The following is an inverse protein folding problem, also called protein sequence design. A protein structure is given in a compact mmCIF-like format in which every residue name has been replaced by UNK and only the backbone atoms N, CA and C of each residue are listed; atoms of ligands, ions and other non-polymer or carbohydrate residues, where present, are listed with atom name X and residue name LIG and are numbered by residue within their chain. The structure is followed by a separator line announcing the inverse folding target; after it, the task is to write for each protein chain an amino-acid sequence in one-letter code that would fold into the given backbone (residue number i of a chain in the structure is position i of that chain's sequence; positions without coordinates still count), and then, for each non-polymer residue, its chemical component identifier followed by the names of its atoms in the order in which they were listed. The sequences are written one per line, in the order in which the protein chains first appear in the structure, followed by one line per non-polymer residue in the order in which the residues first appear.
data_IF_691329728354
#
_entry.id   IF_691329728354
#
_cell.length_a   1.000
_cell.length_b   1.000
_cell.length_c   1.000
_cell.angle_alpha   90.00
_cell.angle_beta   90.00
_cell.angle_gamma   90.00
#
_symmetry.space_group_name_H-M   'P 1'
#
loop_
_entity.id
_entity.type
_entity.pdbx_description
1 polymer ?
#
# COMPACT_ATOMS: atom_id res chain seq x y z
N UNK A 1 -53.66 -1.59 -24.21
CA UNK A 1 -52.42 -0.65 -24.63
C UNK A 1 -51.66 -0.32 -23.35
N UNK A 2 -52.40 0.17 -22.27
CA UNK A 2 -51.75 0.55 -21.40
C UNK A 2 -50.91 -0.28 -20.58
N UNK A 3 -51.47 -1.05 -20.02
CA UNK A 3 -50.90 -2.47 -19.38
C UNK A 3 -49.71 -2.68 -19.58
N UNK A 4 -49.73 -2.95 -21.46
CA UNK A 4 -48.63 -3.41 -21.82
C UNK A 4 -47.26 -2.30 -21.55
N UNK A 5 -48.05 -1.27 -21.96
CA UNK A 5 -46.63 -0.18 -21.91
C UNK A 5 -45.94 -0.66 -20.21
N UNK A 6 -47.27 -0.23 -19.21
CA UNK A 6 -46.81 -0.02 -17.55
C UNK A 6 -45.80 -1.92 -17.34
N UNK A 7 -46.38 -2.69 -17.86
CA UNK A 7 -45.42 -4.00 -17.80
C UNK A 7 -43.75 -3.79 -18.31
N UNK A 8 -43.89 -3.16 -19.63
CA UNK A 8 -42.52 -3.23 -20.09
C UNK A 8 -42.08 -2.34 -19.23
N UNK A 9 -42.29 -1.16 -19.36
CA UNK A 9 -41.61 -0.20 -18.26
C UNK A 9 -40.83 -1.01 -16.42
N UNK A 10 -41.62 -1.50 -16.04
CA UNK A 10 -41.76 -2.01 -14.62
C UNK A 10 -40.14 -2.79 -15.37
N UNK A 11 -40.66 -3.45 -16.43
CA UNK A 11 -39.48 -4.66 -16.69
C UNK A 11 -37.91 -3.89 -16.80
N UNK A 12 -38.39 -3.02 -17.63
CA UNK A 12 -36.63 -2.09 -17.85
C UNK A 12 -36.39 -1.49 -17.02
N UNK A 13 -36.90 -0.83 -15.70
CA UNK A 13 -36.65 -0.40 -14.93
C UNK A 13 -35.71 -1.05 -13.80
N UNK A 14 -36.81 -2.92 -13.67
CA UNK A 14 -35.78 -3.88 -12.86
C UNK A 14 -34.90 -4.44 -13.85
N UNK A 15 -34.73 -4.39 -15.23
CA UNK A 15 -33.37 -4.60 -15.30
C UNK A 15 -32.38 -3.59 -15.15
N UNK A 16 -32.19 -2.30 -15.11
CA UNK A 16 -31.40 -1.00 -15.00
C UNK A 16 -31.22 -1.08 -13.75
N UNK A 17 -31.98 -1.94 -12.90
CA UNK A 17 -31.51 -2.19 -11.08
C UNK A 17 -30.52 -3.21 -11.01
N UNK A 18 -30.50 -4.46 -11.69
CA UNK A 18 -30.18 -5.55 -11.57
C UNK A 18 -28.93 -5.60 -12.51
N UNK A 19 -29.42 -5.00 -13.67
CA UNK A 19 -27.86 -5.38 -14.48
C UNK A 19 -26.65 -4.52 -13.28
N UNK A 20 -26.41 -3.60 -12.98
CA UNK A 20 -25.31 -3.27 -12.15
C UNK A 20 -24.78 -4.45 -11.20
N UNK A 21 -25.05 -5.46 -10.90
CA UNK A 21 -25.02 -6.42 -10.01
C UNK A 21 -24.48 -7.48 -10.83
N UNK A 22 -24.56 -7.86 -11.81
CA UNK A 22 -24.56 -9.38 -12.39
C UNK A 22 -22.76 -8.32 -13.82
N UNK A 23 -22.44 -6.83 -13.47
CA UNK A 23 -21.56 -6.53 -14.08
C UNK A 23 -20.17 -6.47 -13.26
N UNK A 24 -20.00 -7.88 -13.13
CA UNK A 24 -18.51 -8.11 -12.57
C UNK A 24 -17.54 -7.64 -13.22
N UNK A 25 -17.47 -6.93 -14.51
CA UNK A 25 -16.26 -5.88 -14.93
C UNK A 25 -16.52 -4.67 -15.48
N UNK A 26 -17.09 -4.22 -14.17
CA UNK A 26 -16.15 -2.79 -13.87
C UNK A 26 -15.22 -3.14 -13.39
N UNK A 27 -14.19 -3.10 -14.40
CA UNK A 27 -12.77 -3.09 -13.98
C UNK A 27 -13.06 -1.39 -13.85
N UNK A 28 -13.09 -0.97 -12.15
CA UNK A 28 -12.85 0.79 -11.82
C UNK A 28 -11.43 0.79 -13.09
N UNK A 29 -12.00 1.68 -13.16
CA UNK A 29 -9.89 2.38 -14.32
C UNK A 29 -9.76 3.05 -12.60
N UNK A 30 -9.18 1.87 -11.91
CA UNK A 30 -8.34 2.59 -10.60
C UNK A 30 -7.38 3.08 -11.48
N UNK A 31 -7.10 4.26 -11.97
CA UNK A 31 -5.44 5.08 -12.36
C UNK A 31 -4.90 4.80 -10.65
N UNK A 32 -3.63 3.59 -10.77
CA UNK A 32 -3.17 3.38 -9.44
C UNK A 32 -3.32 4.14 -8.78
N UNK A 33 -4.41 3.98 -7.58
CA UNK A 33 -4.18 3.64 -6.13
C UNK A 33 -3.67 2.41 -6.13
N UNK A 34 -2.22 2.02 -5.98
CA UNK A 34 -1.52 0.96 -5.45
C UNK A 34 -2.08 0.63 -4.36
N UNK A 35 -2.58 -0.13 -4.32
CA UNK A 35 -3.28 -1.12 -3.11
C UNK A 35 -2.78 -0.97 -2.02
N UNK A 36 -2.10 -0.41 -1.94
CA UNK A 36 -1.61 -0.09 0.00
C UNK A 36 -2.35 -0.25 1.19
N UNK A 37 -3.94 -0.63 1.01
CA UNK A 37 -4.47 -0.63 2.20
C UNK A 37 -4.00 -1.81 2.96
N UNK A 38 -3.32 -3.32 2.30
CA UNK A 38 -3.02 -3.73 2.90
C UNK A 38 -1.41 -3.76 3.57
N UNK A 39 -0.81 -3.29 3.17
CA UNK A 39 0.64 -2.87 4.20
C UNK A 39 0.40 -1.78 4.82
N UNK A 40 0.95 -1.59 6.48
CA UNK A 40 0.79 -0.80 7.55
C UNK A 40 1.66 0.41 6.95
N UNK A 41 1.32 0.96 6.15
CA UNK A 41 2.29 1.61 6.00
C UNK A 41 2.69 3.39 7.09
N UNK A 42 3.81 3.42 7.12
CA UNK A 42 4.18 4.37 8.06
C UNK A 42 3.36 6.04 7.80
N UNK A 43 2.64 5.92 6.40
CA UNK A 43 1.98 7.21 6.03
C UNK A 43 0.86 6.48 6.53
N UNK A 44 0.12 5.42 6.29
CA UNK A 44 -0.99 5.54 6.59
C UNK A 44 -1.31 5.54 8.23
N UNK A 45 -0.03 4.81 9.16
CA UNK A 45 0.17 5.39 10.71
C UNK A 45 -0.01 6.63 10.95
N UNK A 46 0.46 7.61 10.64
CA UNK A 46 0.52 9.06 10.69
C UNK A 46 -0.46 9.56 10.57
N UNK A 47 -1.23 9.64 9.46
CA UNK A 47 -2.70 9.86 9.24
C UNK A 47 -3.82 9.44 10.13
N UNK A 48 -3.31 8.06 10.89
CA UNK A 48 -4.32 7.95 11.64
C UNK A 48 -4.40 8.53 12.97
N UNK A 49 -3.00 9.07 13.50
CA UNK A 49 -2.39 9.59 14.87
C UNK A 49 -3.41 11.40 14.26
N UNK A 50 -2.89 11.42 13.53
CA UNK A 50 -3.72 13.09 12.76
C UNK A 50 -5.37 13.16 13.14
N UNK A 51 -5.53 12.12 12.68
CA UNK A 51 -7.06 11.86 12.66
C UNK A 51 -7.65 11.71 14.44
N UNK A 52 -7.11 10.99 14.94
CA UNK A 52 -7.15 10.87 16.46
C UNK A 52 -7.15 11.82 17.41
N UNK A 53 -5.96 12.90 16.78
CA UNK A 53 -5.89 14.11 17.51
C UNK A 53 -6.70 15.01 17.22
N UNK A 54 -7.67 14.99 15.94
CA UNK A 54 -8.22 15.74 15.68
C UNK A 54 -9.86 15.51 16.38
N UNK A 55 -10.24 14.60 16.30
CA UNK A 55 -11.26 13.79 17.34
C UNK A 55 -10.98 13.89 18.50
N UNK A 56 -9.90 13.87 19.31
CA UNK A 56 -9.60 14.33 20.52
C UNK A 56 -10.33 15.86 21.16
N UNK A 57 -9.02 16.89 20.07
CA UNK A 57 -9.75 18.23 19.87
C UNK A 57 -11.08 19.05 19.65
N UNK A 58 -12.25 17.86 18.96
CA UNK A 58 -13.13 17.72 18.44
C UNK A 58 -14.22 17.73 19.76
N UNK A 59 -13.76 16.89 20.99
CA UNK A 59 -13.80 16.48 22.08
C UNK A 59 -15.06 15.63 22.08
N UNK A 60 -15.26 14.28 20.54
CA UNK A 60 -15.42 13.18 20.16
C UNK A 60 -14.31 11.97 21.22
N UNK A 61 -13.81 12.21 21.41
CA UNK A 61 -12.71 11.33 22.47
C UNK A 61 -12.25 11.59 23.80
N UNK A 62 -12.38 10.71 24.47
CA UNK A 62 -11.84 11.26 26.04
C UNK A 62 -10.32 11.27 26.33
N UNK A 63 -9.85 11.74 27.25
CA UNK A 63 -8.15 12.27 26.91
C UNK A 63 -7.91 10.45 27.33
N UNK A 64 -8.28 9.51 28.55
CA UNK A 64 -7.95 8.24 28.38
C UNK A 64 -8.04 7.54 27.43
N UNK A 65 -9.18 7.23 26.80
CA UNK A 65 -9.07 6.81 25.38
C UNK A 65 -8.27 7.11 24.01
N UNK A 66 -7.89 8.50 24.07
CA UNK A 66 -7.24 9.25 23.21
C UNK A 66 -5.65 8.69 23.45
N UNK A 67 -4.85 8.73 24.51
CA UNK A 67 -3.89 8.70 25.22
C UNK A 67 -3.33 6.95 24.91
N UNK A 68 -4.41 6.24 25.05
CA UNK A 68 -3.95 4.87 25.45
C UNK A 68 -4.06 3.92 23.39
N UNK A 69 -4.87 4.98 22.39
CA UNK A 69 -4.89 4.44 21.38
C UNK A 69 -3.25 5.11 20.84
N UNK A 70 -3.36 7.00 21.54
CA UNK A 70 -1.85 7.13 20.71
C UNK A 70 -0.43 6.63 20.83
N UNK A 71 -0.79 6.45 22.04
CA UNK A 71 0.46 5.62 22.27
C UNK A 71 0.81 4.11 21.73
N UNK A 72 -0.49 3.70 21.22
CA UNK A 72 -0.50 1.95 20.29
C UNK A 72 -0.09 2.28 19.33
N UNK A 73 -0.48 3.61 18.49
CA UNK A 73 0.28 3.65 16.81
C UNK A 73 1.45 4.07 16.91
N UNK A 74 1.87 5.40 17.96
CA UNK A 74 2.87 5.73 18.33
C UNK A 74 3.95 4.36 17.97
N UNK A 75 3.43 3.23 19.17
CA UNK A 75 4.63 1.94 19.16
C UNK A 75 4.27 1.23 17.62
N UNK A 76 3.33 1.47 16.59
CA UNK A 76 3.19 0.77 15.38
C UNK A 76 4.61 1.37 14.18
N UNK A 77 4.45 3.30 14.63
CA UNK A 77 5.04 3.75 13.94
C UNK A 77 6.36 3.67 14.22
N UNK A 78 7.35 3.27 15.39
CA UNK A 78 8.16 2.95 15.70
C UNK A 78 9.07 1.21 15.50
N UNK A 79 7.70 0.87 15.20
CA UNK A 79 8.48 -0.55 14.36
C UNK A 79 8.43 -1.09 13.30
N UNK A 80 7.69 -0.01 12.23
CA UNK A 80 7.61 0.36 11.08
C UNK A 80 8.97 1.14 10.33
N UNK A 81 9.15 1.95 11.32
CA UNK A 81 10.68 2.76 10.83
C UNK A 81 11.81 1.41 11.13
N UNK A 82 11.74 1.02 12.28
CA UNK A 82 13.02 0.03 12.51
C UNK A 82 12.81 -1.41 11.34
N UNK A 83 11.83 -1.41 10.86
CA UNK A 83 11.95 -2.69 9.76
C UNK A 83 12.01 -2.20 8.21
N UNK A 84 12.07 -1.32 7.98
CA UNK A 84 12.07 0.04 6.79
C UNK A 84 13.62 0.02 7.15
N UNK A 85 15.01 0.24 8.03
CA UNK A 85 15.93 0.63 8.36
C UNK A 85 16.62 -0.64 8.10
N UNK A 86 16.05 -1.57 8.55
CA UNK A 86 16.67 -3.45 8.51
C UNK A 86 16.46 -3.55 7.04
N UNK A 87 15.45 -3.40 6.93
CA UNK A 87 15.51 -3.84 5.37
C UNK A 87 16.33 -3.21 4.52
N UNK A 88 16.80 -1.49 4.34
CA UNK A 88 17.82 -0.53 3.62
C UNK A 88 19.60 -1.66 4.45
N UNK A 89 19.38 -1.67 5.55
CA UNK A 89 20.47 -2.35 6.14
C UNK A 89 20.94 -3.29 5.49
N UNK A 90 19.95 -4.44 4.70
CA UNK A 90 20.15 -5.79 4.37
C UNK A 90 20.21 -5.56 2.64
N UNK A 91 19.63 -4.27 2.00
CA UNK A 91 20.03 -4.32 0.51
C UNK A 91 20.77 -3.99 0.47
N UNK A 92 21.85 -2.87 1.26
CA UNK A 92 23.18 -2.46 1.00
C UNK A 92 23.88 -3.20 0.74
N UNK A 93 24.19 -4.39 2.24
CA UNK A 93 24.94 -5.36 2.55
C UNK A 93 24.73 -6.64 1.02
N UNK A 94 23.70 -6.51 0.40
CA UNK A 94 23.51 -7.66 -0.95
C UNK A 94 24.32 -6.47 -2.11
N UNK A 95 23.62 -4.92 -1.91
CA UNK A 95 24.32 -4.73 -2.95
C UNK A 95 25.95 -4.10 -3.08
N UNK A 96 26.25 -4.46 -2.41
CA UNK A 96 27.89 -4.23 -1.57
C UNK A 96 29.19 -5.71 -2.18
N UNK A 97 28.15 -7.27 -1.56
CA UNK A 97 28.66 -7.99 -2.32
C UNK A 97 28.71 -8.11 -3.72
N UNK A 98 27.05 -7.91 -4.24
CA UNK A 98 27.59 -7.83 -5.64
C UNK A 98 28.72 -7.74 -6.21
N UNK A 99 28.75 -5.79 -5.96
CA UNK A 99 29.68 -5.31 -6.36
C UNK A 99 31.39 -5.69 -6.15
N UNK A 100 31.55 -6.14 -5.33
CA UNK A 100 32.86 -6.41 -5.05
C UNK A 100 33.14 -8.13 -5.59
N UNK A 101 32.05 -8.73 -6.21
CA UNK A 101 32.41 -10.00 -6.92
C UNK A 101 32.36 -9.38 -8.13
N UNK A 102 32.02 -8.37 -9.03
CA UNK A 102 31.99 -7.82 -9.89
C UNK A 102 33.35 -7.21 -10.14
N UNK A 103 34.14 -6.81 -8.99
CA UNK A 103 35.39 -6.27 -9.11
C UNK A 103 36.34 -7.08 -9.39
N UNK A 104 36.10 -8.58 -8.93
CA UNK A 104 37.59 -9.72 -8.67
C UNK A 104 37.12 -10.10 -9.93
N UNK A 105 35.79 -10.38 -10.73
CA UNK A 105 35.49 -10.91 -11.73
C UNK A 105 36.73 -10.12 -12.88
N UNK A 106 36.77 -8.90 -12.86
CA UNK A 106 36.93 -7.98 -13.88
C UNK A 106 38.36 -8.38 -13.70
N UNK A 107 39.30 -7.99 -12.53
CA UNK A 107 40.47 -8.47 -12.18
C UNK A 107 41.77 -9.42 -12.74
N UNK A 108 40.56 -10.63 -12.20
CA UNK A 108 40.94 -11.72 -13.11
C UNK A 108 41.25 -11.51 -14.42
N UNK A 109 40.46 -11.21 -15.44
CA UNK A 109 40.82 -11.12 -16.75
C UNK A 109 41.53 -10.02 -16.98
N UNK A 110 41.76 -9.48 -16.05
CA UNK A 110 42.89 -8.35 -16.30
C UNK A 110 43.85 -8.87 -16.23
N UNK A 111 44.18 -10.00 -15.10
CA UNK A 111 45.12 -10.88 -15.00
C UNK A 111 45.58 -11.79 -16.01
N UNK A 112 44.59 -12.67 -16.28
CA UNK A 112 44.72 -13.34 -17.77
C UNK A 112 45.03 -12.63 -19.03
N UNK A 113 44.65 -11.22 -18.99
CA UNK A 113 45.17 -10.71 -20.28
C UNK A 113 46.81 -10.25 -20.16
N UNK A 114 46.66 -9.96 -19.09
CA UNK A 114 48.41 -9.62 -18.64
C UNK A 114 49.35 -10.85 -19.11
N UNK A 115 48.79 -11.98 -18.89
CA UNK A 115 49.49 -13.31 -18.67
C UNK A 115 49.61 -13.76 -20.42
N UNK A 116 48.92 -13.62 -21.09
CA UNK A 116 48.94 -13.71 -22.64
C UNK A 116 50.00 -13.34 -23.45
N UNK A 117 51.10 -14.20 -23.63
CA UNK A 117 52.53 -13.40 -24.30
C UNK A 117 51.83 -12.46 -25.64
#
# INVERSE_FOLDING_TARGET
MEIIIVTVLLIAVLFLVIRPFFDKRRTWDTEAIEDDLDDVTLTGIYATINELDMEYEMGKLSAQDYQHMKQKYEALAIEELRSQEQANAKRQVESDDDFEAQIERELEEMRKARERP
#
